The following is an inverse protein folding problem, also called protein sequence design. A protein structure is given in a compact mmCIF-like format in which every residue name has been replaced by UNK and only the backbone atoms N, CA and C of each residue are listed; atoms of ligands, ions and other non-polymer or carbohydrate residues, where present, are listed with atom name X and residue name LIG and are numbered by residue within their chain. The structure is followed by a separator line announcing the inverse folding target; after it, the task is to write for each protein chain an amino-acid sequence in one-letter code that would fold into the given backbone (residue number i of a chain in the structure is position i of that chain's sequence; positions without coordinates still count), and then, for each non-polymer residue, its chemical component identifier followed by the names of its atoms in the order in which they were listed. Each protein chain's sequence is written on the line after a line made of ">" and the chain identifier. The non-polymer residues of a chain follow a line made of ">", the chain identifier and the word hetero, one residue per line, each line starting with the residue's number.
data_IF_147977684659
#
_entry.id   IF_147977684659
#
_cell.length_a   1.000
_cell.length_b   1.000
_cell.length_c   1.000
_cell.angle_alpha   90.00
_cell.angle_beta   90.00
_cell.angle_gamma   90.00
#
_symmetry.space_group_name_H-M   'P 1'
#
loop_
_entity.id
_entity.type
_entity.pdbx_description
1 polymer ?
#
# COMPACT_ATOMS: atom_id res chain seq x y z
N UNK A 1 -42.01 8.05 -23.42
CA UNK A 1 -40.76 7.15 -23.51
C UNK A 1 -40.37 6.35 -22.35
N UNK A 2 -40.59 5.52 -21.62
CA UNK A 2 -40.55 4.68 -20.22
C UNK A 2 -38.79 4.68 -20.01
N UNK A 3 -37.62 4.97 -19.31
CA UNK A 3 -36.53 4.79 -19.60
C UNK A 3 -35.76 3.56 -19.04
N UNK A 4 -36.15 2.86 -20.14
CA UNK A 4 -35.45 1.02 -19.37
C UNK A 4 -34.17 1.31 -18.29
N UNK A 5 -34.15 0.98 -16.77
CA UNK A 5 -33.13 1.49 -15.94
C UNK A 5 -32.54 -0.59 -16.32
N UNK A 6 -31.18 -0.39 -16.41
CA UNK A 6 -30.34 -1.30 -16.97
C UNK A 6 -30.72 -2.28 -15.61
N UNK A 7 -31.21 -3.68 -15.80
CA UNK A 7 -30.99 -4.63 -15.71
C UNK A 7 -29.59 -4.96 -15.09
N UNK A 8 -29.37 -5.19 -13.94
CA UNK A 8 -28.05 -5.65 -12.91
C UNK A 8 -28.09 -6.98 -13.18
N UNK A 9 -27.40 -7.73 -13.91
CA UNK A 9 -27.44 -8.91 -13.66
C UNK A 9 -27.26 -9.63 -12.04
N UNK A 10 -28.68 -10.65 -12.14
CA UNK A 10 -29.05 -11.11 -10.64
C UNK A 10 -27.34 -11.98 -10.34
N UNK A 11 -26.74 -11.11 -9.35
CA UNK A 11 -25.20 -11.40 -8.35
C UNK A 11 -25.61 -12.62 -7.69
N UNK A 12 -24.83 -13.20 -7.17
CA UNK A 12 -25.05 -14.32 -6.40
C UNK A 12 -25.14 -13.17 -4.55
N UNK A 13 -25.92 -14.18 -4.01
CA UNK A 13 -25.40 -13.64 -2.59
C UNK A 13 -23.94 -13.01 -2.42
N UNK A 14 -22.58 -13.96 -2.28
CA UNK A 14 -21.59 -13.91 -1.95
C UNK A 14 -20.77 -13.45 -3.03
N UNK A 15 -21.58 -13.16 -4.43
CA UNK A 15 -20.70 -11.90 -4.88
C UNK A 15 -21.20 -10.73 -4.58
N UNK A 16 -22.38 -10.39 -4.04
CA UNK A 16 -22.90 -9.02 -3.21
C UNK A 16 -21.92 -8.67 -1.97
N UNK A 17 -21.66 -9.84 -1.44
CA UNK A 17 -20.67 -9.64 -0.41
C UNK A 17 -19.42 -9.24 -0.52
N UNK A 18 -18.94 -9.51 -1.48
CA UNK A 18 -17.83 -9.62 -2.07
C UNK A 18 -17.56 -7.68 -2.88
N UNK A 19 -18.79 -7.48 -3.82
CA UNK A 19 -18.45 -6.20 -3.92
C UNK A 19 -18.83 -5.27 -3.09
N UNK A 20 -19.77 -5.62 -1.91
CA UNK A 20 -19.74 -4.58 -0.39
C UNK A 20 -17.92 -4.12 -0.04
N UNK A 21 -17.76 -5.30 0.08
CA UNK A 21 -16.34 -5.63 1.01
C UNK A 21 -15.73 -4.59 -0.07
N UNK A 22 -15.54 -5.11 -1.50
CA UNK A 22 -14.48 -4.08 -2.69
C UNK A 22 -14.65 -2.60 -2.15
N UNK A 23 -15.67 -2.25 -1.96
CA UNK A 23 -16.11 -0.83 -2.43
C UNK A 23 -16.11 -0.44 -1.19
N UNK A 24 -16.05 -1.09 0.53
CA UNK A 24 -15.71 -0.42 1.24
C UNK A 24 -14.22 -0.26 1.71
N UNK A 25 -13.32 -1.34 1.06
CA UNK A 25 -11.84 -1.14 0.78
C UNK A 25 -11.41 0.21 0.35
N UNK A 26 -11.96 0.22 -1.01
CA UNK A 26 -11.91 1.80 -2.03
C UNK A 26 -11.96 2.76 -0.96
N UNK A 27 -13.08 2.94 -0.17
CA UNK A 27 -13.54 4.23 0.55
C UNK A 27 -11.99 4.18 1.72
N UNK A 28 -12.17 3.04 2.15
CA UNK A 28 -11.20 2.99 3.47
C UNK A 28 -9.68 3.22 3.04
N UNK A 29 -9.65 2.90 2.14
CA UNK A 29 -8.05 3.21 0.91
C UNK A 29 -7.89 4.63 0.70
N UNK A 30 -9.06 5.83 0.52
CA UNK A 30 -9.01 6.85 0.54
C UNK A 30 -8.54 7.81 1.66
N UNK A 31 -9.40 7.47 2.43
CA UNK A 31 -9.64 8.04 3.87
C UNK A 31 -8.00 7.83 4.57
N UNK A 32 -7.59 6.26 4.61
CA UNK A 32 -6.39 6.26 5.02
C UNK A 32 -5.51 7.37 4.27
N UNK A 33 -5.52 7.16 3.07
CA UNK A 33 -4.38 8.25 2.36
C UNK A 33 -4.21 9.72 3.01
N UNK A 34 -5.38 9.86 3.19
CA UNK A 34 -6.20 11.53 3.26
C UNK A 34 -5.44 11.48 5.29
N UNK A 35 -5.91 10.59 5.93
CA UNK A 35 -5.14 10.84 7.31
C UNK A 35 -3.67 10.63 7.52
N UNK A 36 -3.23 9.56 6.75
CA UNK A 36 -1.85 9.86 6.98
C UNK A 36 -0.81 10.87 6.41
N UNK A 37 -1.87 11.62 5.38
CA UNK A 37 -1.14 13.02 4.60
C UNK A 37 -0.94 13.87 6.13
N UNK A 38 -2.16 13.96 6.18
CA UNK A 38 -2.46 14.97 7.80
C UNK A 38 -1.17 14.50 9.12
N UNK A 39 -1.24 13.14 9.02
CA UNK A 39 -0.09 12.61 10.31
C UNK A 39 1.10 13.05 10.06
N UNK A 40 1.68 12.27 9.29
CA UNK A 40 2.83 13.01 8.96
C UNK A 40 3.36 13.99 7.75
N UNK A 41 2.13 15.29 7.81
CA UNK A 41 2.87 16.64 7.34
C UNK A 41 3.57 17.05 8.08
N UNK A 42 3.97 16.84 9.27
CA UNK A 42 4.57 18.10 10.52
C UNK A 42 6.24 17.48 10.25
N UNK A 43 6.34 15.66 9.65
CA UNK A 43 7.70 15.70 9.34
C UNK A 43 8.12 15.89 7.87
N UNK A 44 6.90 16.77 7.29
CA UNK A 44 7.62 16.69 5.75
C UNK A 44 7.06 16.11 4.49
N UNK A 45 6.26 14.99 5.18
CA UNK A 45 6.43 13.71 4.31
C UNK A 45 5.06 13.67 3.48
N UNK A 46 4.33 12.76 2.42
CA UNK A 46 3.14 12.86 2.56
C UNK A 46 2.94 11.14 2.67
N UNK A 47 2.08 10.51 2.65
CA UNK A 47 1.23 9.01 3.03
C UNK A 47 2.11 8.14 2.22
N UNK A 48 1.99 8.41 0.86
CA UNK A 48 3.07 7.89 0.17
C UNK A 48 4.19 7.71 0.15
N UNK A 49 4.78 8.48 0.55
CA UNK A 49 6.78 8.86 0.82
C UNK A 49 6.39 8.25 2.06
N UNK A 50 5.98 8.07 2.93
CA UNK A 50 5.91 7.02 4.27
C UNK A 50 5.67 5.97 4.18
N UNK A 51 4.56 5.80 3.38
CA UNK A 51 4.50 4.16 2.88
C UNK A 51 6.09 3.58 2.23
N UNK A 52 6.75 4.08 1.57
CA UNK A 52 7.81 4.01 0.50
C UNK A 52 8.84 3.68 1.76
N UNK A 53 8.92 4.58 2.89
CA UNK A 53 9.69 4.32 3.75
C UNK A 53 9.74 2.79 4.28
N UNK A 54 8.40 2.70 5.26
CA UNK A 54 7.48 1.64 5.47
C UNK A 54 8.43 0.27 4.83
N UNK A 55 7.87 0.53 3.34
CA UNK A 55 7.83 -1.12 3.03
C UNK A 55 9.34 -1.25 2.66
N UNK A 56 10.43 -0.54 2.76
CA UNK A 56 11.81 -0.39 2.82
C UNK A 56 12.44 -1.21 4.13
N UNK A 57 11.85 0.08 5.53
CA UNK A 57 12.10 -0.43 6.78
C UNK A 57 11.51 -1.61 7.09
N UNK A 58 10.43 -2.45 6.80
CA UNK A 58 9.92 -3.75 7.24
C UNK A 58 10.23 -5.03 6.29
N UNK A 59 11.01 -4.72 4.98
CA UNK A 59 11.62 -5.71 4.50
C UNK A 59 13.11 -6.15 5.00
N UNK A 60 13.44 -5.32 5.80
CA UNK A 60 14.90 -6.01 6.48
C UNK A 60 16.31 -6.21 5.73
N UNK A 61 15.96 -5.70 4.17
CA UNK A 61 16.58 -6.13 3.11
C UNK A 61 16.04 -4.99 2.17
N UNK A 62 17.53 -4.92 1.21
CA UNK A 62 17.49 -3.66 -0.23
C UNK A 62 15.63 -4.17 -0.72
N UNK A 63 15.56 -3.07 -1.84
CA UNK A 63 14.11 -3.74 -2.66
C UNK A 63 14.24 -2.65 -3.90
N UNK A 64 14.26 -3.34 -5.00
CA UNK A 64 13.81 -2.70 -6.21
C UNK A 64 12.90 -1.78 -5.92
N UNK A 65 12.75 -0.85 -7.01
CA UNK A 65 10.88 -0.56 -7.35
C UNK A 65 9.98 -1.09 -7.40
N UNK A 66 10.19 -2.19 -8.38
CA UNK A 66 8.79 -3.14 -8.26
C UNK A 66 8.50 -3.66 -7.38
N UNK A 67 9.61 -4.19 -6.40
CA UNK A 67 8.95 -4.62 -4.76
C UNK A 67 8.57 -3.64 -3.82
N UNK A 68 8.88 -2.54 -3.98
CA UNK A 68 8.50 -1.69 -3.13
C UNK A 68 6.94 -1.11 -4.07
N UNK A 69 6.96 -0.81 -5.61
CA UNK A 69 5.49 -0.97 -5.74
C UNK A 69 4.34 -2.14 -5.39
N UNK A 70 5.03 -3.29 -5.32
CA UNK A 70 4.20 -4.60 -5.43
C UNK A 70 3.25 -4.40 -3.80
N UNK A 71 4.59 -4.35 -2.61
CA UNK A 71 4.55 -4.33 -1.80
C UNK A 71 2.95 -2.78 -1.02
N UNK A 72 3.50 -1.82 -1.78
CA UNK A 72 2.33 -0.70 -1.45
C UNK A 72 1.35 -0.73 -2.30
N UNK A 73 1.10 -1.63 -3.56
CA UNK A 73 -0.23 -2.03 -4.33
C UNK A 73 -0.32 -0.62 -4.96
N UNK A 74 1.40 0.18 -5.59
CA UNK A 74 1.09 1.21 -6.88
C UNK A 74 1.73 0.59 -7.84
N UNK A 75 1.71 1.23 -8.87
CA UNK A 75 3.12 0.95 -10.07
C UNK A 75 4.34 1.15 -10.01
N UNK A 76 5.02 0.29 -10.59
CA UNK A 76 6.69 0.39 -10.21
C UNK A 76 7.08 2.47 -10.79
N UNK A 77 6.40 2.92 -11.92
CA UNK A 77 6.94 4.42 -11.84
C UNK A 77 6.17 4.95 -10.80
N UNK A 78 5.21 4.69 -10.27
CA UNK A 78 4.53 5.68 -8.99
C UNK A 78 5.66 5.47 -7.89
N UNK A 79 6.00 4.23 -7.53
CA UNK A 79 7.23 4.07 -6.06
C UNK A 79 8.24 4.58 -7.06
N UNK A 80 8.74 4.54 -7.98
CA UNK A 80 9.86 4.94 -8.66
C UNK A 80 10.15 6.82 -8.36
N UNK A 81 9.03 7.06 -8.71
CA UNK A 81 8.42 8.53 -8.43
C UNK A 81 8.79 8.76 -7.00
N UNK A 82 8.03 8.34 -6.31
CA UNK A 82 8.11 8.41 -5.11
C UNK A 82 9.76 8.37 -4.22
N UNK A 83 10.41 7.60 -4.43
CA UNK A 83 12.13 7.36 -4.21
C UNK A 83 13.13 8.14 -5.13
N UNK A 84 12.94 8.55 -5.79
CA UNK A 84 13.51 9.76 -6.34
C UNK A 84 13.33 11.16 -5.62
N UNK A 85 12.50 11.58 -4.92
CA UNK A 85 12.17 12.36 -4.16
C UNK A 85 12.96 12.27 -2.82
N UNK A 86 12.45 11.13 -2.63
CA UNK A 86 13.00 10.45 -1.39
C UNK A 86 14.50 10.47 -1.18
N UNK A 87 15.13 10.06 -2.30
CA UNK A 87 16.94 10.06 -2.60
C UNK A 87 17.47 11.46 -2.19
N UNK A 88 16.88 12.15 -3.08
CA UNK A 88 16.74 14.11 -3.50
C UNK A 88 16.93 14.30 -1.75
N UNK A 89 15.84 14.03 -0.74
CA UNK A 89 15.92 14.22 -0.11
C UNK A 89 16.92 13.65 1.41
N UNK A 90 17.95 12.47 0.51
CA UNK A 90 18.90 11.83 1.11
C UNK A 90 17.88 10.81 2.45
N UNK A 91 16.71 10.90 2.15
CA UNK A 91 16.02 9.55 3.02
C UNK A 91 15.98 8.34 2.98
N UNK A 92 16.16 8.02 1.43
CA UNK A 92 17.55 6.52 0.77
C UNK A 92 18.29 6.85 -0.16
N UNK A 93 19.01 5.21 -0.14
CA UNK A 93 19.96 5.53 -0.49
C UNK A 93 19.90 4.45 -2.23
N UNK A 94 20.29 4.48 -3.35
CA UNK A 94 20.24 3.66 -4.26
C UNK A 94 21.55 2.92 -4.24
N UNK A 95 21.38 1.42 -4.15
CA UNK A 95 23.04 0.51 -4.84
C UNK A 95 22.55 -0.09 -6.07
N UNK A 96 23.38 -0.17 -6.34
CA UNK A 96 23.97 -1.50 -7.11
C UNK A 96 22.87 -2.95 -7.24
N UNK A 97 22.19 -3.16 -7.85
CA UNK A 97 21.60 -4.69 -7.94
C UNK A 97 22.46 -5.79 -8.70
N UNK A 98 23.25 -6.64 -8.00
CA UNK A 98 24.42 -7.97 -8.50
C UNK A 98 23.03 -8.64 -9.86
N UNK A 99 22.07 -8.75 -8.97
CA UNK A 99 21.10 -9.59 -10.12
C UNK A 99 20.66 -8.82 -11.92
N UNK A 100 20.46 -7.45 -11.18
CA UNK A 100 19.53 -6.69 -12.49
C UNK A 100 20.52 -5.50 -12.39
N UNK A 101 21.59 -5.17 -13.12
CA UNK A 101 21.87 -3.64 -13.43
C UNK A 101 20.94 -2.66 -13.69
N UNK A 102 20.08 -2.62 -14.37
CA UNK A 102 18.78 -1.50 -14.97
C UNK A 102 18.00 -1.36 -14.00
N UNK A 103 18.13 -2.03 -12.65
CA UNK A 103 17.05 -2.41 -11.85
C UNK A 103 18.05 -1.83 -10.11
N UNK A 104 18.15 -0.68 -9.79
CA UNK A 104 19.29 -0.69 -8.46
C UNK A 104 18.12 -1.47 -7.32
N UNK A 105 18.26 -1.33 -6.03
CA UNK A 105 17.75 -1.77 -5.00
C UNK A 105 18.04 0.07 -3.87
N UNK A 106 17.09 -0.07 -3.07
CA UNK A 106 17.18 0.85 -1.96
C UNK A 106 17.01 0.29 -0.96
N UNK A 107 17.67 1.14 0.02
CA UNK A 107 17.72 1.22 1.49
C UNK A 107 17.40 2.39 1.74
N UNK A 108 16.96 2.64 3.18
CA UNK A 108 17.10 3.72 4.54
C UNK A 108 18.25 4.19 4.63
N UNK A 109 18.83 5.74 4.70
CA UNK A 109 19.77 6.12 5.43
C UNK A 109 19.30 5.97 6.87
N UNK A 110 20.39 6.49 7.75
CA UNK A 110 20.08 6.60 8.98
C UNK A 110 19.43 7.71 9.37
N UNK A 111 19.12 8.74 8.54
CA UNK A 111 18.15 9.80 8.47
C UNK A 111 16.55 9.57 8.08
N UNK A 112 16.55 8.46 7.54
CA UNK A 112 15.31 7.91 6.57
C UNK A 112 14.65 6.97 7.68
N UNK A 113 15.68 5.85 8.38
CA UNK A 113 15.34 5.19 9.53
C UNK A 113 14.55 5.91 10.47
N UNK A 114 15.25 6.91 11.08
CA UNK A 114 15.27 7.87 11.59
C UNK A 114 13.99 8.55 11.83
N UNK A 115 13.30 9.37 10.40
CA UNK A 115 11.96 9.95 9.73
C UNK A 115 10.88 9.19 10.27
N UNK A 116 11.26 7.25 9.36
CA UNK A 116 10.63 6.40 9.61
C UNK A 116 9.98 5.96 10.74
N UNK A 117 11.15 6.06 12.16
CA UNK A 117 10.30 5.43 13.03
C UNK A 117 9.69 6.70 14.20
N UNK A 118 9.86 8.19 13.65
CA UNK A 118 8.84 9.29 14.37
C UNK A 118 7.59 9.19 13.67
N UNK A 119 7.70 8.89 12.40
CA UNK A 119 5.87 8.77 11.49
C UNK A 119 5.46 7.60 12.64
N UNK A 120 6.35 6.22 12.81
CA UNK A 120 5.56 5.00 13.00
C UNK A 120 4.55 5.44 14.69
N UNK A 121 6.20 6.28 15.32
CA UNK A 121 5.35 6.52 16.53
C UNK A 121 4.17 7.41 16.66
N UNK A 122 3.84 8.43 15.85
CA UNK A 122 2.93 9.12 15.28
C UNK A 122 1.97 8.36 14.85
N UNK A 123 1.49 7.27 13.87
CA UNK A 123 0.53 6.20 13.77
C UNK A 123 0.34 4.81 15.11
N UNK A 124 1.41 4.64 15.92
CA UNK A 124 1.27 3.74 17.24
C UNK A 124 0.09 4.86 17.47
N UNK A 125 0.03 6.08 17.85
CA UNK A 125 -1.11 6.55 18.60
C UNK A 125 -2.67 6.46 18.32
N UNK A 126 -2.69 6.62 17.01
CA UNK A 126 -3.73 6.37 15.73
C UNK A 126 -4.24 5.22 16.05
N UNK A 127 -3.35 3.96 15.78
CA UNK A 127 -3.77 2.54 16.06
C UNK A 127 -4.32 2.28 17.36
N UNK A 128 -3.42 2.49 18.22
CA UNK A 128 -4.28 2.16 19.51
C UNK A 128 -5.44 2.74 20.15
N UNK A 129 -5.82 4.38 19.51
CA UNK A 129 -7.40 5.14 19.38
C UNK A 129 -8.39 4.01 18.53
N UNK A 130 -7.56 3.44 17.34
CA UNK A 130 -8.79 2.05 16.63
C UNK A 130 -8.92 1.59 17.54
N UNK A 131 -7.74 0.69 18.07
CA UNK A 131 -7.84 -0.99 18.74
C UNK A 131 -9.12 -0.70 19.46
N UNK A 132 -9.40 0.24 20.20
CA UNK A 132 -10.53 0.44 21.35
C UNK A 132 -11.79 0.04 20.53
N UNK A 133 -11.98 0.42 18.95
CA UNK A 133 -12.85 -0.25 18.37
C UNK A 133 -12.99 -1.56 17.88
N UNK A 134 -11.79 -1.65 17.34
CA UNK A 134 -11.83 -3.12 17.12
C UNK A 134 -10.86 -3.90 17.64
N UNK A 135 -11.44 -5.45 17.73
CA UNK A 135 -10.84 -6.28 18.55
C UNK A 135 -9.44 -6.66 17.85
N UNK A 136 -8.81 -7.66 18.65
CA UNK A 136 -7.05 -7.86 17.93
C UNK A 136 -7.86 -9.19 16.91
N UNK A 137 -8.94 -9.95 17.05
CA UNK A 137 -9.99 -11.06 17.04
C UNK A 137 -10.01 -10.78 15.32
N UNK A 138 -11.12 -9.40 15.24
CA UNK A 138 -11.16 -8.74 14.37
C UNK A 138 -10.18 -8.39 13.48
N UNK A 139 -9.19 -7.38 13.84
CA UNK A 139 -8.48 -7.41 12.63
C UNK A 139 -7.88 -8.27 12.10
N UNK A 140 -7.08 -9.11 13.01
CA UNK A 140 -6.92 -10.50 12.06
C UNK A 140 -7.90 -11.29 11.55
N UNK A 141 -8.77 -11.42 11.19
CA UNK A 141 -9.98 -11.94 10.07
C UNK A 141 -9.55 -11.06 9.10
N UNK A 142 -10.11 -9.64 9.30
CA UNK A 142 -10.21 -8.67 7.89
C UNK A 142 -8.63 -8.61 6.81
N UNK A 143 -7.40 -8.92 7.76
CA UNK A 143 -6.00 -9.24 6.99
C UNK A 143 -6.58 -10.27 6.76
N UNK A 144 -6.62 -11.53 6.96
CA UNK A 144 -6.69 -12.60 6.42
C UNK A 144 -7.93 -12.86 4.83
N UNK A 145 -9.02 -11.94 5.13
CA UNK A 145 -9.69 -11.67 4.19
C UNK A 145 -9.32 -11.22 3.02
N UNK A 146 -8.55 -10.43 3.20
CA UNK A 146 -7.86 -9.43 2.19
C UNK A 146 -6.68 -10.26 1.65
N UNK A 147 -6.28 -10.75 2.31
CA UNK A 147 -5.10 -11.19 1.40
C UNK A 147 -5.31 -12.08 0.97
N UNK A 148 -6.48 -13.29 1.33
CA UNK A 148 -6.95 -14.03 0.38
C UNK A 148 -7.79 -13.69 -0.73
N UNK A 149 -8.25 -12.41 -0.76
CA UNK A 149 -8.47 -11.60 -2.43
C UNK A 149 -7.14 -10.82 -3.26
N UNK A 150 -6.34 -10.10 -2.53
CA UNK A 150 -5.05 -10.02 -2.97
C UNK A 150 -4.24 -10.90 -3.69
N UNK A 151 -4.52 -12.20 -3.13
CA UNK A 151 -3.64 -13.20 -3.71
C UNK A 151 -4.32 -13.66 -5.34
N UNK A 152 -5.85 -14.26 -4.84
CA UNK A 152 -6.72 -14.22 -6.34
C UNK A 152 -6.28 -13.48 -7.05
N UNK A 153 -6.44 -11.50 -6.90
CA UNK A 153 -6.55 -10.89 -7.80
C UNK A 153 -5.09 -10.77 -8.46
N UNK A 154 -3.89 -10.88 -7.85
CA UNK A 154 -2.45 -11.44 -8.67
C UNK A 154 -2.45 -12.43 -9.21
N UNK A 155 -3.00 -13.39 -8.75
CA UNK A 155 -3.50 -15.06 -10.13
C UNK A 155 -3.78 -14.53 -11.21
N UNK A 156 -4.76 -13.76 -11.15
CA UNK A 156 -5.57 -13.17 -11.80
C UNK A 156 -5.01 -12.49 -13.09
N UNK A 157 -4.15 -11.69 -12.71
CA UNK A 157 -3.33 -10.26 -13.28
C UNK A 157 -2.31 -11.15 -14.22
N UNK A 158 -1.74 -12.24 -13.51
CA UNK A 158 -0.71 -12.73 -13.96
C UNK A 158 -0.97 -13.40 -15.15
N UNK A 159 -2.14 -14.46 -15.21
CA UNK A 159 -2.96 -15.00 -16.56
C UNK A 159 -2.93 -14.03 -17.62
N UNK A 160 -3.57 -13.11 -17.12
CA UNK A 160 -4.14 -11.78 -18.40
C UNK A 160 -3.02 -11.01 -19.36
N UNK A 161 -1.99 -10.74 -18.41
CA UNK A 161 -0.24 -11.06 -18.84
C UNK A 161 0.66 -11.54 -20.26
N UNK A 162 0.26 -13.10 -19.77
CA UNK A 162 0.61 -14.13 -20.37
C UNK A 162 -0.32 -14.42 -21.72
N UNK A 163 -1.65 -14.00 -21.77
CA UNK A 163 -2.47 -14.39 -23.11
C UNK A 163 -2.18 -12.87 -23.84
N UNK A 164 -1.85 -12.01 -23.74
CA UNK A 164 -1.73 -10.71 -24.24
C UNK A 164 -0.45 -10.53 -25.29
#
# INVERSE_FOLDING_TARGET
>A
MTKENPTFAKTSTGAAAVTQLTLTVFRLNGLLLHCGDRLVKPLGLTSARWQVLGAIALAGVPLTAPKIGEAMGVTRQGAQKQLNVLAEQGLVEARPNPAHRRSPQYILTPQGLALYRRAEALWAVQADDLAKLITSAQASAATQTLESMLHQLQIVNVYSEIES
#
